data_IF_466933245457
#
_entry.id   IF_466933245457
#
_cell.length_a   1.000
_cell.length_b   1.000
_cell.length_c   1.000
_cell.angle_alpha   90.00
_cell.angle_beta   90.00
_cell.angle_gamma   90.00
#
_symmetry.space_group_name_H-M   'P 1'
#
loop_
_entity.id
_entity.type
_entity.pdbx_description
1 polymer ?
#
# COMPACT_ATOMS: atom_id res chain seq x y z
N UNK A 1 21.04 4.81 -10.19
CA UNK A 1 19.51 5.00 -9.65
C UNK A 1 19.73 6.15 -9.22
N UNK A 2 20.26 6.20 -7.82
CA UNK A 2 19.70 7.54 -7.21
C UNK A 2 20.35 9.04 -7.83
N UNK A 3 21.52 8.74 -8.24
CA UNK A 3 21.99 9.48 -8.95
C UNK A 3 20.89 10.52 -10.12
N UNK A 4 20.41 9.37 -10.36
CA UNK A 4 19.60 10.03 -11.58
C UNK A 4 17.92 10.72 -10.95
N UNK A 5 17.97 9.78 -9.84
CA UNK A 5 16.61 11.09 -8.85
C UNK A 5 17.25 12.00 -9.02
N UNK A 6 18.02 12.50 -8.20
CA UNK A 6 19.03 13.39 -8.05
C UNK A 6 18.99 14.23 -9.08
N UNK A 7 18.80 13.94 -10.16
CA UNK A 7 18.92 15.21 -11.32
C UNK A 7 17.56 15.14 -12.27
N UNK A 8 16.30 14.28 -11.86
CA UNK A 8 15.11 14.27 -11.98
C UNK A 8 14.48 15.52 -11.30
N UNK A 9 14.84 15.73 -10.01
CA UNK A 9 14.28 16.78 -8.96
C UNK A 9 12.96 16.03 -8.30
N UNK A 10 12.28 16.86 -8.38
CA UNK A 10 10.98 16.71 -7.32
C UNK A 10 9.84 15.70 -8.10
N UNK A 11 10.49 14.81 -9.15
CA UNK A 11 9.49 14.10 -9.90
C UNK A 11 8.68 13.13 -9.08
N UNK A 12 7.49 12.65 -9.05
CA UNK A 12 6.93 11.52 -8.17
C UNK A 12 7.04 10.06 -9.27
N UNK A 13 7.65 10.39 -10.40
CA UNK A 13 7.88 9.12 -10.82
C UNK A 13 9.58 9.37 -11.95
N UNK A 14 9.85 8.37 -12.42
CA UNK A 14 9.64 6.81 -11.89
C UNK A 14 10.16 6.76 -10.43
N UNK A 15 9.58 5.88 -9.81
CA UNK A 15 9.51 5.30 -8.24
C UNK A 15 10.59 4.20 -8.04
N UNK A 16 11.31 4.47 -7.15
CA UNK A 16 12.60 3.65 -6.71
C UNK A 16 12.40 3.02 -5.20
N UNK A 17 12.33 2.00 -5.14
CA UNK A 17 12.19 0.93 -3.64
C UNK A 17 13.48 0.44 -3.58
N UNK A 18 14.26 1.20 -2.64
CA UNK A 18 15.54 0.42 -1.80
C UNK A 18 14.60 -0.61 -0.96
N UNK A 19 15.09 -1.94 -1.00
CA UNK A 19 15.26 -2.58 -0.48
C UNK A 19 16.47 -2.45 0.83
N UNK A 20 16.28 -1.61 1.94
CA UNK A 20 17.08 -1.09 3.22
C UNK A 20 17.47 -2.08 3.77
N UNK A 21 18.82 -2.71 4.10
CA UNK A 21 19.11 -3.13 5.42
C UNK A 21 20.15 -2.62 6.13
N UNK A 22 20.84 -3.09 7.12
CA UNK A 22 21.47 -2.42 8.29
C UNK A 22 22.87 -2.84 7.28
N UNK A 23 23.40 -4.02 6.27
CA UNK A 23 24.40 -4.48 6.12
C UNK A 23 24.50 -3.19 4.65
N UNK A 24 24.22 -2.43 3.98
CA UNK A 24 24.09 -1.57 2.75
C UNK A 24 25.28 -0.57 3.34
N UNK A 25 26.27 -0.22 2.48
CA UNK A 25 27.68 0.74 2.95
C UNK A 25 27.13 2.51 3.13
N UNK A 26 27.72 2.19 4.42
CA UNK A 26 27.26 3.95 5.07
C UNK A 26 26.93 5.07 4.31
N UNK A 27 28.05 4.87 3.11
CA UNK A 27 27.94 6.15 1.93
C UNK A 27 26.55 6.16 1.39
N UNK A 28 25.86 4.73 0.92
CA UNK A 28 24.99 4.54 0.19
C UNK A 28 23.56 5.06 0.89
N UNK A 29 23.51 4.92 2.24
CA UNK A 29 22.92 5.44 3.41
C UNK A 29 22.68 6.99 3.21
N UNK A 30 23.51 7.65 3.76
CA UNK A 30 24.30 8.87 3.47
C UNK A 30 23.38 9.28 2.41
N UNK A 31 23.65 8.62 1.38
CA UNK A 31 23.35 9.52 -0.17
C UNK A 31 21.74 9.30 -0.70
N UNK A 32 21.27 7.76 -0.23
CA UNK A 32 20.06 7.59 -0.07
C UNK A 32 18.87 9.04 0.60
N UNK A 33 19.42 8.96 1.88
CA UNK A 33 18.95 10.01 3.03
C UNK A 33 18.85 11.42 2.03
N UNK A 34 20.05 11.66 1.52
CA UNK A 34 19.73 13.78 0.95
C UNK A 34 19.46 13.04 -0.48
N UNK A 35 19.02 12.09 -1.15
CA UNK A 35 17.92 11.95 -1.85
C UNK A 35 16.53 12.01 -1.76
N UNK A 36 16.31 11.44 -0.83
CA UNK A 36 14.97 11.69 0.04
C UNK A 36 14.59 13.37 0.51
N UNK A 37 15.14 13.71 0.67
CA UNK A 37 14.70 15.29 1.04
C UNK A 37 14.43 15.99 -0.29
N UNK A 38 14.61 15.32 -0.84
CA UNK A 38 15.19 16.13 -2.83
C UNK A 38 13.47 15.56 -3.11
N UNK A 39 13.41 14.49 -3.25
CA UNK A 39 12.28 13.82 -4.49
C UNK A 39 10.97 12.97 -3.56
N UNK A 40 10.22 12.92 -3.71
CA UNK A 40 9.08 11.84 -3.11
C UNK A 40 9.28 10.82 -4.18
N UNK A 41 10.07 10.13 -4.96
CA UNK A 41 10.17 8.92 -5.95
C UNK A 41 10.80 7.96 -5.44
N UNK A 42 11.00 8.02 -4.29
CA UNK A 42 12.07 7.37 -3.40
C UNK A 42 11.47 6.47 -2.32
N UNK A 43 11.04 5.16 -2.10
CA UNK A 43 10.71 4.58 -0.92
C UNK A 43 11.69 3.58 -0.19
N UNK A 44 11.56 2.99 0.71
CA UNK A 44 12.22 1.99 1.66
C UNK A 44 11.38 0.96 1.96
N UNK A 45 12.00 -0.51 1.80
CA UNK A 45 11.04 -1.37 2.60
C UNK A 45 11.96 -2.24 3.33
N UNK A 46 11.80 -2.74 4.65
CA UNK A 46 12.96 -3.29 5.46
C UNK A 46 13.04 -4.93 4.99
N UNK A 47 14.31 -4.62 4.19
CA UNK A 47 15.13 -6.09 3.83
C UNK A 47 15.70 -7.10 5.06
N UNK A 48 15.80 -6.51 6.19
CA UNK A 48 15.94 -6.95 7.35
C UNK A 48 14.78 -7.99 8.22
N UNK A 49 13.87 -7.54 7.91
CA UNK A 49 12.62 -7.74 8.44
C UNK A 49 12.06 -8.74 7.31
N UNK A 50 11.60 -8.30 5.94
CA UNK A 50 11.23 -8.65 4.85
C UNK A 50 11.74 -10.09 4.28
N UNK A 51 13.04 -10.35 4.08
CA UNK A 51 13.74 -11.25 3.73
C UNK A 51 14.01 -12.51 4.59
N UNK A 52 14.07 -12.79 5.66
CA UNK A 52 13.88 -13.63 6.15
C UNK A 52 12.32 -14.42 6.24
N UNK A 53 11.62 -13.49 5.59
CA UNK A 53 10.16 -14.24 5.48
C UNK A 53 9.60 -14.96 4.44
N UNK A 54 10.50 -14.13 3.55
CA UNK A 54 10.17 -14.27 1.71
C UNK A 54 11.28 -14.53 1.16
N UNK A 55 12.57 -14.84 1.71
CA UNK A 55 13.49 -15.24 1.00
C UNK A 55 14.45 -14.91 0.04
N UNK A 56 15.68 -14.97 -0.55
CA UNK A 56 16.30 -14.27 -1.22
C UNK A 56 15.73 -13.93 -2.42
N UNK A 57 14.68 -14.24 -3.09
CA UNK A 57 14.24 -13.92 -4.14
C UNK A 57 12.90 -12.92 -3.78
N UNK A 58 13.07 -12.21 -2.57
CA UNK A 58 12.17 -11.30 -2.12
C UNK A 58 12.40 -10.01 -3.38
N UNK A 59 11.33 -9.30 -3.62
CA UNK A 59 11.26 -7.74 -4.35
C UNK A 59 10.06 -7.30 -4.07
N UNK A 60 10.13 -6.33 -4.61
CA UNK A 60 8.64 -5.60 -4.53
C UNK A 60 8.10 -5.50 -6.01
N UNK A 61 6.99 -6.10 -6.48
CA UNK A 61 6.03 -5.65 -7.48
C UNK A 61 5.67 -4.47 -7.10
N UNK A 62 5.26 -3.40 -8.51
CA UNK A 62 4.55 -2.67 -8.51
C UNK A 62 5.59 -1.26 -7.62
N UNK A 63 4.89 -0.97 -6.84
CA UNK A 63 5.23 0.35 -5.64
C UNK A 63 5.38 -0.37 -3.99
N UNK A 64 4.37 -1.40 -3.91
CA UNK A 64 4.31 -2.06 -2.55
C UNK A 64 4.19 -3.21 -1.98
N UNK A 65 3.90 -4.05 -3.06
CA UNK A 65 3.55 -5.44 -2.93
C UNK A 65 5.00 -6.15 -3.00
N UNK A 66 4.68 -6.79 -1.60
CA UNK A 66 6.31 -8.23 -1.51
C UNK A 66 5.37 -9.10 -2.57
N UNK A 67 7.08 -9.84 -3.42
CA UNK A 67 6.61 -10.80 -4.10
C UNK A 67 8.26 -11.45 -3.82
N UNK A 68 7.83 -12.92 -4.31
CA UNK A 68 9.05 -13.85 -4.67
C UNK A 68 9.24 -13.72 -6.47
N UNK A 69 10.13 -13.03 -6.75
CA UNK A 69 10.87 -13.37 -7.78
C UNK A 69 10.81 -14.40 -9.08
N UNK A 70 9.81 -14.30 -9.69
CA UNK A 70 9.88 -15.67 -10.76
C UNK A 70 9.22 -17.23 -10.04
N UNK A 71 8.67 -16.55 -9.02
CA UNK A 71 7.23 -17.48 -8.03
C UNK A 71 6.06 -17.19 -7.98
N UNK A 72 5.72 -15.48 -8.36
CA UNK A 72 4.40 -15.10 -8.14
C UNK A 72 3.91 -13.48 -9.61
N UNK A 73 3.14 -13.37 -9.61
CA UNK A 73 2.86 -12.58 -10.84
C UNK A 73 1.74 -11.55 -9.89
N UNK A 74 1.47 -10.85 -9.85
CA UNK A 74 0.83 -9.30 -9.68
C UNK A 74 -0.07 -8.98 -10.61
N UNK A 75 -1.62 -9.33 -10.77
CA UNK A 75 -2.59 -9.25 -11.90
C UNK A 75 -3.37 -8.09 -11.04
N UNK A 76 -3.71 -7.82 -9.90
CA UNK A 76 -4.75 -6.57 -10.23
C UNK A 76 -4.12 -6.00 -8.16
N UNK A 77 -4.75 -4.64 -8.15
CA UNK A 77 -3.81 -4.17 -6.91
C UNK A 77 -5.65 -3.56 -6.30
N UNK A 78 -5.78 -2.76 -5.02
CA UNK A 78 -6.75 -2.12 -4.73
C UNK A 78 -5.92 -1.53 -3.55
N UNK A 79 -6.35 0.02 -2.99
CA UNK A 79 -6.04 0.73 -2.50
C UNK A 79 -7.08 1.30 -1.42
N UNK A 80 -6.89 1.62 0.13
CA UNK A 80 -7.80 1.76 0.83
C UNK A 80 -6.90 3.32 1.30
N UNK A 81 -7.83 4.67 1.12
CA UNK A 81 -7.82 6.12 1.52
C UNK A 81 -8.27 5.72 3.17
N UNK A 82 -6.67 5.95 4.30
CA UNK A 82 -6.77 5.92 5.13
C UNK A 82 -6.53 7.17 5.74
N UNK A 83 -6.93 8.56 4.97
CA UNK A 83 -7.17 9.86 5.59
C UNK A 83 -8.56 10.11 5.27
N UNK A 84 -9.15 9.12 4.49
CA UNK A 84 -10.61 9.17 4.54
C UNK A 84 -11.37 8.91 5.59
N UNK A 85 -10.72 7.55 6.27
CA UNK A 85 -11.15 7.23 7.71
C UNK A 85 -11.24 7.86 8.58
N UNK A 86 -10.06 8.83 8.65
CA UNK A 86 -9.61 9.98 9.87
C UNK A 86 -10.74 10.61 9.55
N UNK A 87 -11.18 11.67 8.19
CA UNK A 87 -12.61 12.45 7.83
C UNK A 87 -13.36 11.57 8.69
N UNK A 88 -13.95 10.79 8.18
CA UNK A 88 -15.07 9.59 8.44
C UNK A 88 -15.20 9.46 10.04
N UNK A 89 -14.25 9.66 10.99
CA UNK A 89 -14.18 9.58 12.38
C UNK A 89 -14.83 10.79 12.84
N UNK A 90 -14.24 11.38 12.58
CA UNK A 90 -14.61 13.29 12.95
C UNK A 90 -16.01 13.47 12.30
N UNK A 91 -16.24 13.40 10.99
CA UNK A 91 -17.87 13.58 10.98
C UNK A 91 -18.64 12.82 10.65
N UNK A 92 -18.40 11.78 11.84
CA UNK A 92 -19.51 10.99 12.09
C UNK A 92 -19.79 9.78 10.36
N UNK A 93 -19.44 9.35 9.73
CA UNK A 93 -19.09 9.06 8.60
C UNK A 93 -19.71 9.25 7.38
N UNK A 94 -19.70 10.66 7.55
CA UNK A 94 -20.12 11.29 6.36
C UNK A 94 -19.30 12.19 5.66
N UNK A 95 -19.56 11.48 4.10
CA UNK A 95 -18.25 12.14 2.93
C UNK A 95 -18.64 13.27 2.89
N UNK A 96 -17.50 14.50 3.43
CA UNK A 96 -17.50 15.71 2.97
C UNK A 96 -17.95 16.47 1.38
N UNK A 97 -17.38 15.62 0.55
CA UNK A 97 -17.87 16.03 -0.98
C UNK A 97 -19.54 15.38 -0.98
N UNK A 98 -20.07 14.39 -1.04
CA UNK A 98 -21.48 13.76 -1.46
C UNK A 98 -22.54 14.17 -0.28
N UNK A 99 -21.79 14.36 0.87
CA UNK A 99 -23.14 14.61 1.82
C UNK A 99 -23.40 13.23 2.34
N UNK A 100 -23.16 12.24 1.94
CA UNK A 100 -23.84 10.56 2.10
C UNK A 100 -23.31 9.88 3.50
N UNK A 101 -24.02 9.01 3.79
CA UNK A 101 -23.27 8.60 5.06
C UNK A 101 -22.55 7.18 4.31
N UNK A 102 -21.54 7.02 4.24
CA UNK A 102 -20.74 6.27 4.03
C UNK A 102 -19.56 4.78 5.06
N UNK A 103 -19.59 5.41 5.70
CA UNK A 103 -18.98 4.95 6.97
C UNK A 103 -19.62 4.59 8.74
N UNK A 104 -19.40 3.78 9.52
CA UNK A 104 -20.76 3.75 10.59
C UNK A 104 -20.90 5.05 11.19
N UNK A 105 -22.47 4.80 11.47
CA UNK A 105 -22.65 6.25 11.84
C UNK A 105 -22.54 7.06 13.21
N UNK A 106 -22.22 8.01 13.27
CA UNK A 106 -21.79 8.43 14.56
C UNK A 106 -22.06 9.75 14.92
N UNK A 107 -22.31 10.83 16.09
CA UNK A 107 -22.76 12.06 16.11
C UNK A 107 -21.18 12.90 15.49
N UNK A 108 -21.05 14.05 14.50
CA UNK A 108 -20.02 14.66 14.40
C UNK A 108 -19.12 15.31 15.38
N UNK A 109 -17.95 15.09 15.44
CA UNK A 109 -17.17 15.69 16.27
C UNK A 109 -17.41 17.35 16.20
N UNK A 110 -17.54 18.03 17.05
CA UNK A 110 -17.98 19.57 16.84
C UNK A 110 -16.86 20.36 17.42
N UNK A 111 -15.89 21.48 17.36
CA UNK A 111 -15.99 22.28 18.21
C UNK A 111 -14.25 22.48 17.63
N UNK A 112 -13.33 23.36 18.26
CA UNK A 112 -11.82 23.43 17.82
C UNK A 112 -11.10 22.84 18.51
N UNK A 113 -11.34 21.71 19.07
CA UNK A 113 -10.29 20.81 20.18
C UNK A 113 -10.76 19.64 19.89
N UNK A 114 -10.02 18.78 19.39
CA UNK A 114 -10.14 17.19 19.40
C UNK A 114 -9.83 16.58 20.50
N UNK A 115 -10.73 16.09 20.99
CA UNK A 115 -10.75 14.64 22.36
C UNK A 115 -10.01 13.57 22.03
N UNK A 116 -8.93 12.97 22.46
CA UNK A 116 -8.69 12.15 22.19
C UNK A 116 -9.09 10.50 22.34
N UNK A 117 -9.52 10.68 23.68
CA UNK A 117 -10.18 9.58 24.27
C UNK A 117 -11.83 9.15 23.43
N UNK A 118 -12.27 10.38 22.98
CA UNK A 118 -13.28 10.01 22.20
C UNK A 118 -13.54 9.89 20.96
N UNK A 119 -12.47 10.05 20.24
CA UNK A 119 -11.83 10.45 18.76
C UNK A 119 -11.07 9.16 18.61
N UNK A 120 -10.20 8.02 19.33
CA UNK A 120 -9.66 7.25 18.96
C UNK A 120 -10.48 5.54 18.90
N UNK A 121 -11.47 6.01 19.61
CA UNK A 121 -12.33 4.62 19.50
C UNK A 121 -13.09 4.72 17.84
N UNK A 122 -13.75 5.53 18.02
CA UNK A 122 -14.76 6.07 16.53
C UNK A 122 -13.35 5.44 15.47
N UNK A 123 -12.25 6.31 15.54
CA UNK A 123 -10.95 6.15 14.02
C UNK A 123 -10.97 4.72 14.29
N UNK A 124 -10.53 3.42 15.32
CA UNK A 124 -10.41 2.40 15.48
C UNK A 124 -11.71 1.87 14.30
N UNK A 125 -12.49 1.82 14.74
CA UNK A 125 -14.08 1.22 14.28
C UNK A 125 -13.85 1.99 13.31
N UNK A 126 -13.83 2.96 12.30
CA UNK A 126 -13.47 3.09 11.54
C UNK A 126 -12.76 2.46 9.87
N UNK A 127 -11.52 2.20 10.59
CA UNK A 127 -10.32 1.17 10.33
C UNK A 127 -10.73 0.14 10.14
N UNK A 128 -11.67 -0.80 11.56
CA UNK A 128 -12.19 -2.12 11.21
C UNK A 128 -13.26 -2.24 10.13
N UNK A 129 -14.48 -0.95 10.21
CA UNK A 129 -14.94 -1.09 9.11
C UNK A 129 -14.36 -0.98 7.42
N UNK A 130 -13.62 0.04 7.25
CA UNK A 130 -12.65 -0.24 5.82
C UNK A 130 -11.86 -1.84 5.67
N UNK A 131 -11.18 -1.99 7.01
CA UNK A 131 -10.68 -3.27 6.42
C UNK A 131 -11.49 -4.27 6.41
N UNK A 132 -12.79 -4.53 6.52
CA UNK A 132 -13.65 -5.90 6.35
C UNK A 132 -13.96 -5.25 4.79
N UNK A 133 -14.43 -4.04 4.46
CA UNK A 133 -14.74 -3.62 2.99
C UNK A 133 -13.39 -3.99 1.61
N UNK A 134 -12.17 -3.56 2.25
CA UNK A 134 -11.27 -3.95 1.68
C UNK A 134 -10.84 -5.47 1.52
N UNK A 135 -10.92 -6.22 2.56
CA UNK A 135 -10.88 -7.55 2.49
C UNK A 135 -12.05 -8.48 1.36
N UNK A 136 -13.10 -7.91 1.65
CA UNK A 136 -14.24 -8.32 0.90
C UNK A 136 -14.28 -7.76 -0.56
N UNK A 137 -13.96 -6.76 -0.78
CA UNK A 137 -13.32 -6.55 -2.48
C UNK A 137 -12.30 -7.38 -3.01
N UNK A 138 -11.18 -7.76 -1.85
CA UNK A 138 -10.33 -8.31 -2.77
C UNK A 138 -10.42 -9.79 -3.18
N UNK A 139 -11.47 -10.22 -1.88
CA UNK A 139 -12.09 -11.60 -2.51
C UNK A 139 -12.84 -11.45 -3.64
N UNK A 140 -13.74 -10.89 -3.78
CA UNK A 140 -14.72 -10.29 -4.99
C UNK A 140 -13.59 -10.31 -6.05
N UNK A 141 -12.54 -9.67 -6.21
CA UNK A 141 -11.69 -9.47 -7.32
C UNK A 141 -11.66 -10.77 -7.80
N UNK A 142 -10.85 -11.12 -6.73
CA UNK A 142 -9.54 -12.88 -6.82
C UNK A 142 -10.81 -13.67 -7.25
N UNK A 143 -12.37 -13.73 -6.82
CA UNK A 143 -13.44 -15.03 -7.12
C UNK A 143 -13.93 -14.66 -8.80
N UNK A 144 -14.13 -13.27 -9.23
CA UNK A 144 -14.18 -12.93 -10.12
C UNK A 144 -13.19 -13.37 -11.58
N UNK A 145 -11.40 -13.15 -10.82
CA UNK A 145 -10.72 -13.62 -11.92
C UNK A 145 -10.94 -15.02 -11.93
N UNK A 146 -10.76 -15.98 -10.87
CA UNK A 146 -11.12 -16.88 -10.91
C UNK A 146 -12.05 -17.54 -11.99
N UNK A 147 -13.13 -16.76 -11.82
CA UNK A 147 -14.57 -17.30 -12.90
C UNK A 147 -14.40 -16.87 -14.12
N UNK A 148 -14.01 -15.35 -14.65
CA UNK A 148 -13.71 -15.30 -15.92
C UNK A 148 -12.35 -15.25 -16.46
N UNK A 149 -11.87 -14.96 -15.98
CA UNK A 149 -10.14 -15.96 -16.16
C UNK A 149 -9.38 -16.16 -17.87
N UNK A 150 -9.20 -14.93 -18.47
CA UNK A 150 -8.04 -14.70 -19.37
C UNK A 150 -6.87 -14.89 -19.14
N UNK A 151 -6.55 -14.64 -17.43
CA UNK A 151 -5.34 -14.51 -16.91
C UNK A 151 -4.60 -15.88 -17.21
N UNK A 152 -5.23 -17.10 -16.89
CA UNK A 152 -5.09 -18.22 -16.56
C UNK A 152 -4.37 -18.75 -17.90
N UNK A 153 -4.51 -18.66 -18.96
CA UNK A 153 -4.13 -18.96 -20.25
C UNK A 153 -2.80 -18.25 -20.54
N UNK A 154 -2.38 -17.22 -19.98
CA UNK A 154 -1.35 -16.59 -20.23
C UNK A 154 -0.30 -17.08 -18.87
N UNK A 155 -0.95 -17.41 -17.90
CA UNK A 155 -0.13 -17.75 -16.98
C UNK A 155 0.40 -19.64 -17.42
N UNK A 156 -0.62 -20.43 -18.03
CA UNK A 156 -0.16 -21.49 -18.50
C UNK A 156 0.52 -21.53 -19.63
N UNK A 157 0.88 -20.59 -20.37
CA UNK A 157 2.28 -20.24 -21.33
C UNK A 157 4.04 -20.38 -20.54
N UNK A 158 3.37 -19.14 -19.37
CA UNK A 158 4.47 -19.25 -18.73
C UNK A 158 5.13 -20.30 -17.85
N UNK A 159 4.43 -20.25 -16.61
CA UNK A 159 4.69 -21.55 -15.73
C UNK A 159 3.29 -21.85 -14.96
N UNK A 160 3.01 -23.13 -14.53
CA UNK A 160 1.70 -23.41 -13.67
C UNK A 160 2.15 -23.08 -12.17
N UNK A 161 3.50 -23.46 -12.24
CA UNK A 161 3.56 -22.86 -10.61
C UNK A 161 3.72 -21.85 -10.16
N UNK A 162 3.10 -20.76 -10.91
CA UNK A 162 3.50 -19.33 -10.52
C UNK A 162 1.99 -18.59 -9.81
N UNK A 163 2.10 -18.41 -8.67
CA UNK A 163 1.19 -17.83 -7.75
C UNK A 163 0.65 -16.21 -7.93
N UNK A 164 -0.72 -16.29 -7.81
CA UNK A 164 -1.24 -15.06 -8.01
C UNK A 164 -0.98 -14.20 -7.10
N UNK A 165 -0.87 -12.84 -6.74
CA UNK A 165 -0.54 -12.44 -5.61
C UNK A 165 -1.81 -10.72 -6.31
N UNK A 166 -2.04 -9.79 -5.18
CA UNK A 166 -2.57 -8.83 -5.37
C UNK A 166 -1.94 -7.41 -5.14
N UNK A 167 -1.73 -6.51 -5.47
CA UNK A 167 -0.77 -5.06 -4.84
C UNK A 167 -2.33 -4.64 -4.17
N UNK A 168 -1.78 -4.23 -2.27
CA UNK A 168 -2.75 -3.72 -1.23
C UNK A 168 -1.77 -2.52 -1.49
N UNK A 169 -2.07 -1.61 -1.08
CA UNK A 169 -1.84 -0.26 -0.17
C UNK A 169 -2.77 0.34 0.33
#
# INVERSE_FOLDING_TARGET
FLHTLENMGPSPEPNLTVLYCSRLPEGFKQYASKISVTTSSIQYENDDVMRPIWGDDYSICCCVSATQTGKEMQFFGARANLAKCLLYAVSGGVDEKTKEQCGPAYRPISGDVLNYDEFLPRFIDMMEWLAGIYVNTLNLIHYMHDKYFYEAAELALIDTNVRRTFATG
#
